data_IF_655516904920
#
_entry.id   IF_655516904920
#
_cell.length_a   1.000
_cell.length_b   1.000
_cell.length_c   1.000
_cell.angle_alpha   90.00
_cell.angle_beta   90.00
_cell.angle_gamma   90.00
#
_symmetry.space_group_name_H-M   'P 1'
#
loop_
_entity.id
_entity.type
_entity.pdbx_description
1 polymer ?
#
# COMPACT_ATOMS: atom_id res chain seq x y z
N UNK A 1 26.54 45.83 -29.80
CA UNK A 1 25.57 45.19 -30.14
C UNK A 1 26.42 43.87 -30.44
N UNK A 2 26.41 42.36 -29.82
CA UNK A 2 26.84 41.49 -30.26
C UNK A 2 25.72 40.58 -30.48
N UNK A 3 25.80 40.16 -31.85
CA UNK A 3 24.35 38.83 -33.07
C UNK A 3 24.02 38.06 -32.08
N UNK A 4 22.84 37.57 -31.92
CA UNK A 4 22.67 36.42 -31.21
C UNK A 4 21.96 35.32 -32.29
N UNK A 5 23.02 35.24 -33.01
CA UNK A 5 22.65 33.98 -34.29
C UNK A 5 23.62 32.96 -34.40
N UNK A 6 24.25 32.68 -33.32
CA UNK A 6 24.56 30.99 -33.19
C UNK A 6 24.03 30.19 -31.69
N UNK A 7 22.66 29.51 -32.98
CA UNK A 7 22.43 28.30 -32.45
C UNK A 7 21.13 27.80 -32.42
N UNK A 8 20.64 28.22 -33.72
CA UNK A 8 19.74 27.05 -34.56
C UNK A 8 20.02 26.04 -35.12
N UNK A 9 21.50 25.42 -35.23
CA UNK A 9 21.42 23.82 -35.31
C UNK A 9 21.44 22.83 -34.02
N UNK A 10 19.75 22.69 -33.62
CA UNK A 10 19.80 21.54 -33.18
C UNK A 10 20.24 20.25 -33.67
N UNK A 11 21.56 20.13 -33.41
CA UNK A 11 21.99 18.40 -34.40
C UNK A 11 21.31 17.67 -33.64
N UNK A 12 20.81 15.95 -34.50
CA UNK A 12 20.26 14.98 -34.24
C UNK A 12 20.88 14.39 -32.52
N UNK A 13 22.23 14.96 -32.15
CA UNK A 13 23.11 14.53 -31.15
C UNK A 13 23.17 15.78 -30.38
N UNK A 14 22.17 16.61 -30.29
CA UNK A 14 22.51 17.99 -29.20
C UNK A 14 23.31 19.06 -29.72
N UNK A 15 22.11 20.11 -29.03
CA UNK A 15 22.75 21.07 -28.66
C UNK A 15 24.28 21.58 -27.62
N UNK A 16 25.12 22.44 -27.87
CA UNK A 16 25.44 22.42 -26.51
C UNK A 16 25.29 22.37 -24.85
N UNK A 17 23.50 22.48 -24.88
CA UNK A 17 22.97 23.04 -23.44
C UNK A 17 23.39 20.99 -23.33
N UNK A 18 22.51 20.30 -24.45
CA UNK A 18 22.71 18.54 -23.97
C UNK A 18 23.89 17.98 -23.30
N UNK A 19 25.10 19.08 -23.68
CA UNK A 19 26.32 18.68 -23.36
C UNK A 19 26.71 19.00 -21.88
N UNK A 20 25.63 19.33 -21.09
CA UNK A 20 25.81 20.36 -20.32
C UNK A 20 24.96 18.85 -18.74
N UNK A 21 25.97 19.05 -17.81
CA UNK A 21 24.41 17.75 -16.93
C UNK A 21 23.77 19.00 -16.11
N UNK A 22 22.71 17.86 -15.84
CA UNK A 22 21.48 18.62 -15.12
C UNK A 22 22.19 18.80 -14.16
N UNK A 23 21.49 20.45 -13.46
CA UNK A 23 21.93 21.06 -11.85
C UNK A 23 21.45 20.23 -10.24
N UNK A 24 21.93 19.63 -9.91
CA UNK A 24 21.96 18.65 -8.83
C UNK A 24 21.97 19.61 -7.73
N UNK A 25 22.79 20.41 -7.33
CA UNK A 25 22.94 20.88 -6.36
C UNK A 25 22.59 22.88 -6.05
N UNK A 26 22.75 23.45 -7.28
CA UNK A 26 22.32 24.85 -7.17
C UNK A 26 21.18 25.18 -8.16
N UNK A 27 20.39 25.94 -7.69
CA UNK A 27 19.68 26.46 -8.41
C UNK A 27 20.40 27.24 -9.61
N UNK A 28 19.44 26.83 -11.12
CA UNK A 28 20.42 26.53 -12.49
C UNK A 28 20.02 28.83 -12.23
N UNK A 29 21.38 29.30 -12.84
CA UNK A 29 21.25 31.11 -12.88
C UNK A 29 20.72 31.59 -14.37
N UNK A 30 20.42 30.59 -15.23
CA UNK A 30 19.96 30.61 -16.90
C UNK A 30 18.55 29.56 -17.36
N UNK A 31 17.80 29.78 -17.59
CA UNK A 31 16.81 28.68 -18.38
C UNK A 31 17.51 28.29 -19.21
N UNK A 32 17.00 26.86 -19.30
CA UNK A 32 17.36 25.88 -20.57
C UNK A 32 16.14 25.72 -21.46
N UNK A 33 16.30 25.69 -22.78
CA UNK A 33 15.13 25.36 -23.18
C UNK A 33 14.26 24.14 -23.48
N UNK A 34 12.61 24.36 -23.59
CA UNK A 34 11.68 23.08 -22.81
C UNK A 34 11.75 21.89 -23.41
N UNK A 35 12.41 21.61 -24.52
CA UNK A 35 12.56 20.64 -24.97
C UNK A 35 13.32 19.99 -24.69
N UNK A 36 14.71 20.79 -24.55
CA UNK A 36 16.07 20.06 -24.13
C UNK A 36 16.13 19.36 -22.42
N UNK A 37 15.42 20.56 -21.73
CA UNK A 37 14.82 20.02 -20.57
C UNK A 37 14.33 18.77 -20.31
N UNK A 38 13.23 18.64 -21.28
CA UNK A 38 12.46 17.66 -21.28
C UNK A 38 13.45 16.08 -21.49
N UNK A 39 13.90 16.46 -22.95
CA UNK A 39 14.96 15.55 -23.48
C UNK A 39 15.85 14.81 -22.22
N UNK A 40 16.53 15.64 -21.40
CA UNK A 40 17.49 15.28 -20.30
C UNK A 40 16.77 14.48 -19.06
N UNK A 41 15.87 15.17 -18.82
CA UNK A 41 15.56 14.59 -17.61
C UNK A 41 14.52 13.17 -18.10
N UNK A 42 14.01 13.27 -19.26
CA UNK A 42 13.34 11.75 -19.91
C UNK A 42 14.87 10.86 -20.03
N UNK A 43 15.82 11.65 -20.83
CA UNK A 43 17.09 9.93 -20.22
C UNK A 43 17.38 9.68 -19.00
N UNK A 44 17.52 10.99 -18.05
CA UNK A 44 17.63 10.30 -16.64
C UNK A 44 16.93 8.89 -16.09
N UNK A 45 15.56 9.23 -16.22
CA UNK A 45 14.66 8.13 -15.98
C UNK A 45 14.26 6.89 -16.70
N UNK A 46 14.88 6.86 -17.68
CA UNK A 46 15.74 5.52 -18.41
C UNK A 46 16.34 4.82 -17.83
N UNK A 47 17.29 5.37 -16.73
CA UNK A 47 18.13 4.17 -15.26
C UNK A 47 16.89 3.91 -14.49
N UNK A 48 15.80 4.16 -14.66
CA UNK A 48 14.79 3.33 -13.55
C UNK A 48 14.61 2.00 -14.23
N UNK A 49 13.85 1.18 -13.25
CA UNK A 49 13.60 -0.26 -13.67
C UNK A 49 12.44 0.06 -14.65
N UNK A 50 11.88 -1.56 -15.10
CA UNK A 50 10.46 -1.84 -16.17
C UNK A 50 9.68 -1.84 -14.67
N UNK A 51 8.76 -0.90 -15.39
CA UNK A 51 7.67 -1.20 -14.65
C UNK A 51 6.93 -2.15 -14.30
N UNK A 52 6.85 -3.24 -15.13
CA UNK A 52 6.15 -3.91 -15.83
C UNK A 52 6.91 -5.49 -14.70
N UNK A 53 8.13 -5.13 -15.09
CA UNK A 53 9.28 -6.30 -14.36
C UNK A 53 9.65 -5.85 -12.81
N UNK A 54 8.95 -4.79 -12.11
CA UNK A 54 8.95 -4.61 -11.08
C UNK A 54 7.68 -5.06 -10.16
N UNK A 55 8.09 -6.90 -9.84
CA UNK A 55 7.70 -7.66 -8.72
C UNK A 55 7.54 -7.16 -7.29
N UNK A 56 8.07 -6.53 -6.65
CA UNK A 56 8.13 -5.97 -5.06
C UNK A 56 7.30 -5.18 -4.66
N UNK A 57 6.90 -3.80 -5.82
CA UNK A 57 6.05 -2.88 -5.64
C UNK A 57 4.10 -4.09 -5.82
N UNK A 58 3.59 -3.10 -4.27
CA UNK A 58 2.11 -3.27 -4.64
C UNK A 58 0.75 -2.55 -5.29
N UNK A 59 1.49 -1.51 -5.58
CA UNK A 59 0.87 -0.25 -6.70
C UNK A 59 1.05 -0.80 -8.06
N UNK A 60 0.02 -0.03 -8.63
CA UNK A 60 -0.25 -0.49 -10.06
C UNK A 60 1.17 0.27 -10.67
N UNK A 61 1.33 -0.72 -11.51
CA UNK A 61 2.37 0.14 -13.06
C UNK A 61 1.76 -0.07 -14.46
N UNK A 62 -0.01 -0.23 -14.84
CA UNK A 62 -0.08 0.04 -16.01
C UNK A 62 -1.69 0.58 -15.47
N UNK A 63 -2.08 1.76 -16.56
CA UNK A 63 -3.29 2.48 -16.31
C UNK A 63 -3.75 1.90 -17.93
N UNK A 64 -5.58 2.19 -17.87
CA UNK A 64 -6.06 2.57 -19.09
C UNK A 64 -5.48 3.86 -19.78
N UNK A 65 -5.23 3.81 -21.50
CA UNK A 65 -5.19 5.74 -21.92
C UNK A 65 -6.36 6.35 -21.19
N UNK A 66 -7.66 6.08 -21.10
CA UNK A 66 -8.48 7.15 -20.76
C UNK A 66 -7.77 7.62 -19.42
N UNK A 67 -7.11 6.67 -18.63
CA UNK A 67 -6.54 7.46 -17.62
C UNK A 67 -5.73 8.55 -17.25
N UNK A 68 -5.03 8.67 -18.46
CA UNK A 68 -3.42 9.46 -18.78
C UNK A 68 -4.79 10.74 -19.08
N UNK A 69 -5.35 10.61 -20.35
CA UNK A 69 -6.29 11.65 -20.98
C UNK A 69 -7.22 12.36 -19.89
N UNK A 70 -7.50 11.88 -18.27
CA UNK A 70 -8.47 12.39 -17.19
C UNK A 70 -6.92 12.52 -16.80
N UNK A 71 -5.89 12.58 -16.21
CA UNK A 71 -4.96 13.08 -14.98
C UNK A 71 -4.11 14.20 -16.11
N UNK A 72 -4.29 14.14 -17.20
CA UNK A 72 -3.92 15.59 -17.85
C UNK A 72 -4.96 16.84 -18.15
N UNK A 73 -6.14 16.27 -18.70
CA UNK A 73 -6.94 17.30 -17.98
C UNK A 73 -7.38 17.53 -16.79
N UNK A 74 -7.37 17.04 -15.87
CA UNK A 74 -7.08 17.56 -14.22
C UNK A 74 -6.11 17.81 -13.77
N UNK A 75 -5.23 18.18 -14.32
CA UNK A 75 -3.18 18.35 -13.98
C UNK A 75 -4.14 20.06 -12.53
N UNK A 76 -4.64 20.90 -13.50
CA UNK A 76 -4.64 21.71 -12.24
C UNK A 76 -6.06 21.70 -11.22
N UNK A 77 -6.42 21.07 -11.15
CA UNK A 77 -7.63 20.93 -10.01
C UNK A 77 -6.92 20.63 -8.99
N UNK A 78 -7.28 20.85 -7.96
CA UNK A 78 -6.79 20.76 -6.65
C UNK A 78 -8.21 20.61 -5.52
N UNK A 79 -7.90 19.71 -5.12
CA UNK A 79 -8.94 18.70 -4.25
C UNK A 79 -9.88 19.32 -3.13
N UNK A 80 -9.00 20.25 -2.51
CA UNK A 80 -9.50 21.72 -1.65
C UNK A 80 -10.25 22.76 -1.90
N UNK A 81 -10.40 22.96 -3.16
CA UNK A 81 -10.66 24.43 -3.60
C UNK A 81 -12.15 23.70 -4.32
N UNK A 82 -12.89 23.12 -3.29
CA UNK A 82 -14.24 22.83 -3.56
C UNK A 82 -15.25 23.87 -4.39
N UNK A 83 -15.22 24.71 -4.05
CA UNK A 83 -16.04 26.14 -4.97
C UNK A 83 -15.69 26.27 -6.09
N UNK A 84 -14.12 25.80 -6.61
CA UNK A 84 -14.09 25.85 -7.89
C UNK A 84 -14.05 24.83 -8.29
N UNK A 85 -13.69 23.85 -7.80
CA UNK A 85 -13.73 22.35 -8.52
C UNK A 85 -14.73 21.40 -7.89
N UNK A 86 -16.28 21.97 -7.79
CA UNK A 86 -17.55 21.14 -6.68
C UNK A 86 -17.86 19.56 -7.53
N UNK A 87 -17.27 19.82 -9.04
CA UNK A 87 -17.55 17.94 -9.72
C UNK A 87 -16.51 17.23 -9.49
N UNK A 88 -15.00 18.00 -8.90
CA UNK A 88 -13.94 16.91 -8.50
C UNK A 88 -14.63 16.40 -6.70
N UNK A 89 -15.09 17.46 -5.99
CA UNK A 89 -15.65 17.08 -4.56
C UNK A 89 -16.84 16.12 -4.43
N UNK A 90 -17.84 15.95 -5.93
CA UNK A 90 -18.87 15.12 -5.75
C UNK A 90 -18.13 14.10 -5.95
N UNK A 91 -17.21 14.17 -6.94
CA UNK A 91 -16.66 12.42 -7.06
C UNK A 91 -16.32 11.84 -6.40
N UNK A 92 -15.32 12.57 -5.30
CA UNK A 92 -14.61 12.21 -4.27
C UNK A 92 -15.61 11.57 -3.36
N UNK A 93 -16.79 11.97 -3.18
CA UNK A 93 -18.26 11.29 -2.42
C UNK A 93 -19.25 10.55 -2.77
N UNK A 94 -19.02 10.32 -4.31
CA UNK A 94 -19.41 9.24 -5.14
C UNK A 94 -18.70 8.26 -4.58
N UNK A 95 -17.27 8.28 -4.83
CA UNK A 95 -16.19 7.07 -5.00
C UNK A 95 -16.38 6.82 -3.26
N UNK A 96 -16.23 7.58 -2.14
CA UNK A 96 -16.96 7.49 -0.72
C UNK A 96 -17.89 6.10 -0.47
N UNK A 97 -19.12 6.85 -1.20
CA UNK A 97 -20.43 6.11 -0.75
C UNK A 97 -20.22 4.48 -1.30
N UNK A 98 -19.46 4.45 -2.80
CA UNK A 98 -19.31 3.51 -3.70
C UNK A 98 -18.30 1.92 -2.78
N UNK A 99 -17.35 2.55 -2.16
CA UNK A 99 -16.51 2.13 -1.33
C UNK A 99 -17.20 1.37 -0.11
N UNK A 100 -18.08 2.56 0.33
CA UNK A 100 -18.94 2.42 1.58
C UNK A 100 -20.26 0.88 1.58
N UNK A 101 -20.59 0.82 0.70
CA UNK A 101 -21.60 0.00 -0.59
C UNK A 101 -20.61 -1.16 -0.53
N UNK A 102 -19.37 -0.86 -1.00
CA UNK A 102 -18.52 -2.36 -1.37
C UNK A 102 -18.16 -3.12 0.04
N UNK A 103 -17.97 -2.38 1.04
CA UNK A 103 -17.72 -2.42 2.25
C UNK A 103 -18.90 -3.12 3.28
N UNK A 104 -19.92 -3.11 3.04
CA UNK A 104 -20.86 -3.41 3.25
C UNK A 104 -21.90 -2.71 4.64
N UNK A 105 -21.04 -1.41 4.31
CA UNK A 105 -21.26 -0.09 5.31
C UNK A 105 -23.51 0.33 5.42
N UNK A 106 -23.94 -0.08 6.99
CA UNK A 106 -25.13 -0.26 7.54
C UNK A 106 -25.96 0.89 6.74
N UNK A 107 -25.55 1.80 6.84
CA UNK A 107 -26.12 2.97 6.26
C UNK A 107 -25.96 3.84 5.32
N UNK A 108 -25.59 3.95 3.95
CA UNK A 108 -24.85 4.95 3.13
C UNK A 108 -24.94 6.35 3.30
N UNK A 109 -26.35 6.85 3.94
CA UNK A 109 -25.96 8.19 3.97
C UNK A 109 -25.94 8.66 5.47
N UNK A 110 -25.10 7.88 6.27
CA UNK A 110 -24.53 8.20 8.13
C UNK A 110 -22.84 7.70 7.70
N UNK A 111 -22.59 7.17 6.59
CA UNK A 111 -21.16 7.36 6.54
C UNK A 111 -20.46 8.89 5.84
N UNK A 112 -18.96 8.54 6.36
CA UNK A 112 -18.12 9.45 6.45
C UNK A 112 -16.82 9.04 5.71
N UNK A 113 -16.08 9.79 5.13
CA UNK A 113 -15.05 9.09 4.38
C UNK A 113 -14.12 10.15 3.54
N UNK A 114 -13.08 10.13 3.10
CA UNK A 114 -12.24 11.12 2.16
C UNK A 114 -11.21 10.34 1.20
N UNK A 115 -10.50 10.89 0.28
CA UNK A 115 -9.74 10.45 -0.32
C UNK A 115 -8.20 10.93 0.69
N UNK A 116 -6.82 10.22 0.49
CA UNK A 116 -6.08 10.15 0.79
C UNK A 116 -5.07 10.13 -0.42
N UNK A 117 -3.44 10.75 -0.09
CA UNK A 117 -2.69 10.58 -0.79
C UNK A 117 -2.07 9.26 -1.38
N UNK A 118 -2.16 8.17 0.34
CA UNK A 118 -2.40 6.95 -0.04
C UNK A 118 -2.54 6.13 1.63
N UNK A 119 -3.19 5.07 1.46
CA UNK A 119 -3.24 4.38 3.02
C UNK A 119 -2.25 4.65 4.02
N UNK A 120 -0.85 5.10 3.78
CA UNK A 120 -0.81 5.83 5.16
C UNK A 120 -1.29 6.45 5.85
N UNK A 121 -1.90 7.94 5.11
CA UNK A 121 -2.80 8.97 5.53
C UNK A 121 -3.79 8.20 6.00
N UNK A 122 -4.71 7.66 5.29
CA UNK A 122 -5.84 7.02 5.54
C UNK A 122 -5.48 6.27 7.14
N UNK A 123 -4.67 5.62 7.04
CA UNK A 123 -4.09 4.62 8.29
C UNK A 123 -4.33 5.98 9.80
N UNK A 124 -3.41 6.94 9.29
CA UNK A 124 -2.94 8.13 10.30
C UNK A 124 -4.59 8.91 10.87
N UNK A 125 -5.43 8.72 9.98
CA UNK A 125 -6.94 9.42 10.39
C UNK A 125 -7.73 8.82 10.93
N UNK A 126 -7.39 7.04 10.81
CA UNK A 126 -8.12 6.68 10.88
C UNK A 126 -7.99 5.99 12.59
N UNK A 127 -6.49 6.16 12.96
CA UNK A 127 -5.85 6.00 13.76
C UNK A 127 -6.33 7.36 14.67
N UNK A 128 -5.70 8.48 14.53
CA UNK A 128 -6.35 9.68 15.08
C UNK A 128 -7.91 9.42 15.65
N UNK A 129 -8.57 9.37 14.75
CA UNK A 129 -10.30 9.43 15.03
C UNK A 129 -10.46 7.98 16.23
N UNK A 130 -9.53 6.71 16.14
CA UNK A 130 -9.58 5.87 17.24
C UNK A 130 -8.96 6.38 18.59
N UNK A 131 -7.79 7.07 18.55
CA UNK A 131 -7.38 7.88 19.87
C UNK A 131 -7.95 9.43 20.43
N UNK A 132 -8.88 9.62 19.32
CA UNK A 132 -10.06 11.01 20.01
C UNK A 132 -11.56 10.29 20.73
N UNK A 133 -11.80 8.99 20.06
CA UNK A 133 -12.63 8.55 20.52
C UNK A 133 -12.36 7.93 21.71
N UNK A 134 -11.70 7.11 22.24
CA UNK A 134 -10.70 6.52 23.37
C UNK A 134 -10.59 7.61 24.01
N UNK A 135 -9.75 8.93 24.15
CA UNK A 135 -9.92 10.33 25.03
C UNK A 135 -11.30 10.59 25.21
N UNK A 136 -12.22 10.34 24.39
CA UNK A 136 -13.93 11.16 24.84
C UNK A 136 -14.74 10.12 25.94
N UNK A 137 -14.14 8.91 25.75
CA UNK A 137 -15.28 8.04 26.64
C UNK A 137 -14.26 7.92 28.19
N UNK A 138 -12.93 8.08 27.89
CA UNK A 138 -12.24 8.06 29.27
C UNK A 138 -12.31 9.75 29.92
N UNK A 139 -12.34 10.44 29.32
CA UNK A 139 -12.80 11.72 29.80
C UNK A 139 -14.29 12.04 30.24
N UNK A 140 -14.92 11.32 29.99
CA UNK A 140 -16.21 11.30 30.39
C UNK A 140 -16.78 9.96 31.64
N UNK A 141 -15.84 9.37 31.61
CA UNK A 141 -15.82 7.98 32.62
C UNK A 141 -14.64 8.78 33.83
N UNK A 142 -13.96 10.22 33.82
CA UNK A 142 -13.16 10.83 34.74
C UNK A 142 -11.56 9.91 35.15
N UNK A 143 -11.29 9.12 33.80
CA UNK A 143 -10.27 8.49 33.84
C UNK A 143 -9.26 9.10 33.08
N UNK A 144 -7.44 8.70 33.61
CA UNK A 144 -6.46 9.16 32.38
C UNK A 144 -6.67 9.19 31.35
N UNK A 145 -6.02 9.91 30.49
CA UNK A 145 -5.80 9.64 28.97
C UNK A 145 -4.33 9.84 28.44
N UNK A 146 -3.36 9.72 28.87
CA UNK A 146 -2.19 10.24 28.88
C UNK A 146 -1.11 8.95 28.45
N UNK A 147 -1.70 7.78 28.46
CA UNK A 147 -1.21 6.63 28.19
C UNK A 147 -1.72 5.21 27.18
N UNK A 148 -2.24 5.62 26.20
CA UNK A 148 -2.64 4.92 24.82
C UNK A 148 -1.56 4.37 24.30
N UNK A 149 -2.46 2.78 23.83
CA UNK A 149 -1.51 1.82 22.84
C UNK A 149 -2.65 1.32 21.98
N UNK A 150 -1.96 1.11 20.95
CA UNK A 150 -2.49 0.45 20.46
C UNK A 150 -2.09 -0.84 19.81
N UNK A 151 -2.99 -1.90 19.03
CA UNK A 151 -2.79 -3.32 19.38
C UNK A 151 -3.05 -4.04 18.38
N UNK A 152 -1.57 -4.20 17.10
CA UNK A 152 -1.77 -4.66 16.12
C UNK A 152 -0.80 -5.53 15.55
N UNK A 153 -0.60 -6.54 14.50
CA UNK A 153 0.48 -7.66 14.27
C UNK A 153 1.38 -6.74 13.06
N UNK A 154 1.82 -7.79 12.51
CA UNK A 154 3.24 -7.26 11.26
C UNK A 154 2.29 -6.01 10.62
N UNK A 155 2.64 -5.27 11.21
CA UNK A 155 2.64 -3.58 10.43
C UNK A 155 3.38 -2.69 9.79
N UNK A 156 2.81 -2.24 8.49
CA UNK A 156 3.54 -1.86 7.63
C UNK A 156 4.10 -0.16 8.47
N UNK A 157 5.31 0.75 8.40
CA UNK A 157 5.87 1.41 8.86
C UNK A 157 4.93 2.57 9.15
N UNK A 158 3.44 2.73 8.67
CA UNK A 158 3.22 3.81 8.74
C UNK A 158 2.45 4.13 10.12
N UNK A 159 2.37 2.81 10.81
CA UNK A 159 1.78 2.62 12.34
C UNK A 159 2.31 2.62 13.21
N UNK A 160 3.55 2.32 12.61
CA UNK A 160 4.99 2.93 13.70
C UNK A 160 5.07 4.25 13.74
N UNK A 161 4.63 4.67 12.64
CA UNK A 161 5.28 6.67 12.81
C UNK A 161 3.66 7.20 13.52
N UNK A 162 2.51 6.91 12.75
CA UNK A 162 1.28 7.03 14.19
C UNK A 162 1.55 6.86 15.62
N UNK A 163 1.96 5.90 15.36
CA UNK A 163 2.10 5.31 16.82
C UNK A 163 3.61 5.96 17.47
N UNK A 164 4.55 7.02 16.61
CA UNK A 164 4.94 7.90 17.20
C UNK A 164 4.88 9.11 17.39
N UNK A 165 4.15 9.57 16.35
CA UNK A 165 3.73 10.78 16.37
C UNK A 165 2.64 11.30 16.86
N UNK A 166 2.37 10.61 17.60
CA UNK A 166 0.34 11.09 18.50
C UNK A 166 0.87 10.32 19.96
N UNK A 167 2.08 9.95 20.19
CA UNK A 167 2.75 9.44 21.67
C UNK A 167 1.89 8.31 21.76
N UNK A 168 1.54 7.75 21.06
CA UNK A 168 0.73 6.07 21.18
C UNK A 168 1.70 5.12 21.65
N UNK A 169 1.47 4.18 22.71
CA UNK A 169 2.39 3.03 22.49
C UNK A 169 2.13 2.01 21.75
N UNK A 170 3.30 1.57 20.76
CA UNK A 170 2.86 0.23 19.87
C UNK A 170 2.59 -1.08 20.89
N UNK A 171 1.53 -1.77 20.24
CA UNK A 171 1.80 -2.84 20.98
C UNK A 171 1.65 -4.21 20.06
N UNK A 172 2.71 -4.94 19.58
CA UNK A 172 3.07 -5.47 18.18
C UNK A 172 2.84 -6.92 18.81
N UNK A 173 1.95 -8.07 17.87
CA UNK A 173 1.70 -9.07 18.45
C UNK A 173 3.30 -9.70 17.33
N UNK A 174 4.32 -10.41 17.96
CA UNK A 174 5.34 -10.84 17.25
C UNK A 174 4.77 -11.86 16.15
N UNK A 175 5.70 -12.13 14.93
CA UNK A 175 5.55 -13.25 14.04
C UNK A 175 6.20 -14.34 14.98
N UNK A 176 5.94 -15.52 14.50
CA UNK A 176 6.23 -16.96 15.21
C UNK A 176 6.40 -18.16 13.96
N UNK A 177 7.35 -19.04 14.35
CA UNK A 177 7.83 -19.63 13.22
C UNK A 177 6.68 -20.32 11.90
N UNK A 178 5.65 -20.64 13.03
CA UNK A 178 4.24 -21.40 12.53
C UNK A 178 3.08 -20.58 12.46
N UNK A 179 3.27 -19.25 12.60
CA UNK A 179 2.13 -17.95 12.66
C UNK A 179 2.76 -16.98 12.00
N UNK A 180 2.59 -16.63 11.24
CA UNK A 180 3.31 -14.64 10.36
C UNK A 180 2.28 -13.95 10.44
N UNK A 181 1.32 -13.72 11.34
CA UNK A 181 -0.06 -12.98 11.22
C UNK A 181 -0.60 -12.75 12.95
N UNK A 182 -0.94 -12.04 13.16
CA UNK A 182 -2.00 -11.70 14.22
C UNK A 182 -3.07 -12.90 14.72
N UNK A 183 -2.86 -13.28 15.59
CA UNK A 183 -3.97 -14.16 16.29
C UNK A 183 -4.79 -13.63 17.21
N UNK A 184 -5.41 -14.21 17.89
CA UNK A 184 -6.62 -13.46 19.10
C UNK A 184 -5.89 -13.69 20.28
N UNK A 185 -5.37 -14.38 20.47
CA UNK A 185 -4.94 -15.14 22.04
C UNK A 185 -3.70 -14.37 21.94
N UNK A 186 -2.67 -13.96 21.78
CA UNK A 186 -1.60 -13.29 21.65
C UNK A 186 -1.91 -11.62 21.58
N UNK A 187 -3.14 -11.30 20.68
CA UNK A 187 -3.74 -10.32 20.74
C UNK A 187 -4.19 -9.96 22.32
N UNK A 188 -5.08 -10.50 22.62
CA UNK A 188 -5.62 -10.61 23.83
C UNK A 188 -4.92 -10.27 25.10
N UNK A 189 -3.77 -11.08 24.89
CA UNK A 189 -2.89 -10.65 26.23
C UNK A 189 -2.12 -8.74 26.13
N UNK A 190 -2.33 -8.35 25.50
CA UNK A 190 -1.47 -7.24 24.74
C UNK A 190 -2.77 -6.25 24.90
N UNK A 191 -3.77 -5.99 24.82
CA UNK A 191 -5.30 -5.14 24.83
C UNK A 191 -5.29 -5.24 26.63
N UNK A 192 -5.47 -4.01 26.80
CA UNK A 192 -5.65 -3.28 27.77
C UNK A 192 -6.64 -2.38 28.38
N UNK A 193 -7.38 -1.27 29.07
CA UNK A 193 -8.39 -0.15 28.97
C UNK A 193 -7.71 1.17 28.47
N UNK A 194 -6.62 0.87 28.66
CA UNK A 194 -5.86 2.45 27.23
C UNK A 194 -5.50 1.63 25.71
N UNK A 195 -5.85 0.58 25.59
CA UNK A 195 -6.21 0.07 24.17
C UNK A 195 -6.89 0.99 23.44
N UNK A 196 -6.61 2.02 22.43
CA UNK A 196 -7.60 2.74 21.76
C UNK A 196 -8.61 1.82 20.24
N UNK A 197 -7.19 0.86 19.90
CA UNK A 197 -8.22 0.19 18.83
C UNK A 197 -7.20 -0.98 18.74
N UNK A 198 -7.95 -2.53 17.98
CA UNK A 198 -6.91 -3.60 17.38
C UNK A 198 -7.55 -3.08 16.09
N UNK A 199 -5.81 -3.15 15.43
CA UNK A 199 -5.54 -3.03 13.71
C UNK A 199 -5.01 -4.37 13.28
N UNK A 200 -6.10 -5.27 12.54
CA UNK A 200 -5.38 -6.27 11.66
C UNK A 200 -5.78 -5.84 10.20
N UNK A 201 -4.49 -6.32 9.94
CA UNK A 201 -3.59 -6.12 8.46
C UNK A 201 -4.00 -7.08 7.22
N UNK A 202 -5.53 -6.35 7.02
CA UNK A 202 -6.05 -7.65 5.67
C UNK A 202 -4.95 -7.45 4.18
N UNK A 203 -3.96 -8.02 4.39
CA UNK A 203 -2.83 -8.19 3.79
C UNK A 203 -1.67 -7.52 3.92
N UNK A 204 -1.01 -8.43 4.97
CA UNK A 204 0.08 -8.61 5.89
C UNK A 204 1.64 -7.93 4.60
N UNK A 205 1.79 -6.84 4.71
CA UNK A 205 3.11 -6.57 3.43
C UNK A 205 4.51 -7.49 3.45
N UNK A 206 4.55 -8.17 4.60
CA UNK A 206 5.72 -8.81 4.40
C UNK A 206 5.35 -10.53 3.75
N UNK A 207 4.17 -11.09 4.23
CA UNK A 207 3.91 -12.23 3.62
C UNK A 207 2.78 -12.49 2.59
N UNK A 208 2.19 -10.94 2.61
CA UNK A 208 0.70 -11.39 1.90
C UNK A 208 -0.92 -11.84 2.27
N UNK A 209 -0.37 -12.84 3.47
CA UNK A 209 -1.19 -13.22 4.45
C UNK A 209 -2.55 -12.20 4.73
N UNK A 210 -3.54 -12.57 5.06
CA UNK A 210 -5.03 -12.00 5.52
C UNK A 210 -4.87 -11.93 7.19
N UNK A 211 -4.58 -10.93 7.67
CA UNK A 211 -5.25 -10.88 9.19
C UNK A 211 -6.70 -10.83 9.05
N UNK A 212 -7.24 -11.96 9.66
CA UNK A 212 -8.78 -11.96 9.87
C UNK A 212 -9.50 -11.22 10.91
N UNK A 213 -10.38 -9.97 10.56
CA UNK A 213 -11.16 -9.25 11.70
C UNK A 213 -12.20 -10.25 12.68
N UNK A 214 -12.79 -11.07 11.80
CA UNK A 214 -14.06 -11.32 12.68
C UNK A 214 -13.61 -12.55 13.82
N UNK A 215 -12.75 -13.33 13.79
CA UNK A 215 -11.94 -14.10 15.14
C UNK A 215 -11.56 -12.66 16.08
N UNK A 216 -10.94 -11.44 15.64
CA UNK A 216 -10.29 -10.65 16.12
C UNK A 216 -11.27 -10.35 17.03
N UNK A 217 -12.47 -9.79 16.05
CA UNK A 217 -13.72 -9.00 17.00
C UNK A 217 -14.70 -10.21 18.09
N UNK A 218 -14.71 -11.37 17.73
CA UNK A 218 -15.22 -11.83 18.12
C UNK A 218 -14.65 -12.33 19.40
N UNK A 219 -13.33 -12.30 19.51
CA UNK A 219 -12.60 -12.69 20.66
C UNK A 219 -12.89 -10.74 21.94
N UNK A 220 -12.47 -9.72 21.14
CA UNK A 220 -12.88 -8.62 21.88
C UNK A 220 -14.65 -8.52 22.03
N UNK A 221 -15.19 -8.90 21.53
CA UNK A 221 -16.39 -9.13 22.10
C UNK A 221 -17.30 -9.69 23.30
N UNK A 222 -15.79 -10.84 23.39
CA UNK A 222 -16.08 -12.02 24.33
C UNK A 222 -15.43 -11.05 25.64
N UNK A 223 -14.65 -11.10 25.25
CA UNK A 223 -14.02 -9.92 26.73
C UNK A 223 -14.62 -8.73 27.32
N UNK A 224 -15.32 -8.01 26.45
CA UNK A 224 -16.09 -7.13 26.74
C UNK A 224 -17.17 -7.62 27.19
N UNK A 225 -17.86 -8.42 26.90
CA UNK A 225 -19.21 -9.56 27.63
C UNK A 225 -18.31 -9.75 29.12
N UNK A 226 -17.12 -10.33 29.42
CA UNK A 226 -16.59 -10.49 30.60
C UNK A 226 -16.34 -10.00 31.29
N UNK A 227 -16.70 -8.14 31.34
CA UNK A 227 -16.36 -7.10 32.02
C UNK A 227 -14.76 -6.52 31.80
N UNK A 228 -14.45 -6.84 30.84
CA UNK A 228 -12.50 -6.29 30.12
C UNK A 228 -13.20 -5.26 29.00
N UNK A 229 -11.96 -4.70 29.03
CA UNK A 229 -12.28 -3.39 28.09
C UNK A 229 -13.03 -3.30 26.84
N UNK A 230 -13.92 -2.19 26.49
CA UNK A 230 -14.74 -2.64 25.28
C UNK A 230 -13.95 -1.47 24.13
N UNK A 231 -12.82 -2.45 22.98
CA UNK A 231 -12.15 -1.96 21.87
C UNK A 231 -12.62 -1.96 20.64
N UNK A 232 -12.30 -0.59 20.21
CA UNK A 232 -12.86 -0.89 18.40
C UNK A 232 -12.19 -1.64 17.64
N UNK A 233 -12.46 -1.72 16.43
CA UNK A 233 -11.35 -2.15 15.40
C UNK A 233 -11.18 -1.07 14.60
N UNK A 234 -10.11 -0.83 13.90
CA UNK A 234 -9.58 -0.45 12.65
C UNK A 234 -9.36 -1.43 11.29
N UNK A 235 -9.36 -1.76 10.61
CA UNK A 235 -8.95 -2.83 9.35
C UNK A 235 -7.93 -1.71 8.56
N UNK A 236 -6.76 -2.07 8.63
CA UNK A 236 -6.23 -2.10 7.53
C UNK A 236 -6.04 -2.72 6.60
N UNK A 237 -6.81 -2.41 5.69
CA UNK A 237 -7.61 -3.13 4.27
C UNK A 237 -6.19 -2.49 2.59
N UNK A 238 -5.80 -1.67 2.76
CA UNK A 238 -4.72 -1.39 2.13
C UNK A 238 -4.21 -2.01 0.69
N UNK A 239 -4.21 -3.54 1.28
CA UNK A 239 -4.32 -4.23 0.09
C UNK A 239 -5.58 -5.37 -0.17
N UNK A 240 -6.10 -5.73 0.96
CA UNK A 240 -7.03 -7.38 0.84
C UNK A 240 -8.55 -5.86 0.73
N UNK A 241 -8.47 -4.97 1.07
CA UNK A 241 -9.80 -4.05 1.00
C UNK A 241 -10.37 -4.16 -0.86
N UNK A 242 -9.75 -3.85 -1.51
CA UNK A 242 -10.29 -4.10 -2.82
C UNK A 242 -10.00 -5.48 -3.30
N UNK A 243 -9.47 -6.69 -2.99
CA UNK A 243 -9.66 -7.96 -3.59
C UNK A 243 -10.81 -8.65 -2.79
N UNK A 244 -11.00 -9.01 -1.42
CA UNK A 244 -11.89 -10.15 -1.44
C UNK A 244 -13.29 -9.54 -1.26
N UNK A 245 -14.06 -8.36 -1.67
CA UNK A 245 -15.50 -8.28 -1.59
C UNK A 245 -16.07 -8.55 -3.21
N UNK A 246 -14.76 -8.92 -4.19
CA UNK A 246 -14.73 -9.64 -5.65
C UNK A 246 -14.52 -11.14 -5.74
N UNK A 247 -13.50 -11.56 -5.02
CA UNK A 247 -13.59 -12.69 -5.16
C UNK A 247 -13.44 -13.59 -3.82
N UNK A 248 -13.74 -12.97 -2.57
CA UNK A 248 -13.93 -13.55 -1.68
C UNK A 248 -14.92 -13.10 -0.65
N UNK A 249 -16.16 -12.88 -1.06
CA UNK A 249 -17.33 -11.60 -0.34
C UNK A 249 -17.55 -12.49 0.69
N UNK A 250 -17.55 -13.86 0.83
CA UNK A 250 -17.98 -14.31 2.36
C UNK A 250 -17.13 -14.06 3.30
N UNK A 251 -15.61 -13.41 3.10
CA UNK A 251 -14.99 -12.96 4.58
C UNK A 251 -15.50 -11.52 4.82
N UNK A 252 -15.55 -11.79 6.53
CA UNK A 252 -16.53 -10.85 6.89
C UNK A 252 -15.12 -9.81 7.30
N UNK A 253 -14.43 -9.32 6.70
CA UNK A 253 -13.56 -8.29 7.21
C UNK A 253 -13.86 -6.69 7.25
N UNK A 254 -15.03 -6.48 6.97
CA UNK A 254 -16.23 -4.87 6.75
C UNK A 254 -17.07 -4.73 7.92
N UNK A 255 -17.69 -3.78 7.36
CA UNK A 255 -18.93 -3.13 8.04
C UNK A 255 -19.93 -3.98 8.65
N UNK A 256 -20.27 -5.29 8.06
CA UNK A 256 -20.83 -6.97 8.76
C UNK A 256 -20.23 -6.76 10.19
N UNK A 257 -19.28 -6.10 10.56
CA UNK A 257 -18.80 -6.43 11.94
C UNK A 257 -19.07 -5.25 12.80
N UNK A 258 -20.24 -5.13 13.71
CA UNK A 258 -20.16 -3.81 14.18
C UNK A 258 -19.32 -3.09 15.15
N UNK A 259 -17.97 -4.03 15.17
CA UNK A 259 -16.78 -3.37 16.30
C UNK A 259 -16.25 -2.82 15.27
N UNK A 260 -16.03 -2.70 13.69
CA UNK A 260 -15.31 -2.53 12.93
C UNK A 260 -15.91 -0.90 12.88
N UNK A 261 -14.94 0.15 13.18
CA UNK A 261 -15.22 1.43 13.21
C UNK A 261 -15.05 2.43 11.88
N UNK A 262 -13.88 1.71 11.26
CA UNK A 262 -13.16 2.55 10.26
C UNK A 262 -12.26 1.44 9.28
N UNK A 263 -12.31 1.86 8.09
CA UNK A 263 -11.29 1.14 7.21
C UNK A 263 -10.36 1.81 6.46
N UNK A 264 -9.54 1.59 6.13
CA UNK A 264 -8.23 2.07 5.18
C UNK A 264 -8.11 1.55 4.19
N UNK A 265 -7.84 2.07 2.81
CA UNK A 265 -7.18 1.46 1.94
C UNK A 265 -6.34 2.22 0.98
N UNK A 266 -5.99 1.15 0.52
CA UNK A 266 -4.65 1.96 -1.18
C UNK A 266 -5.74 1.95 -2.39
N UNK A 267 -5.94 3.02 -2.94
CA UNK A 267 -6.85 2.79 -4.39
C UNK A 267 -6.00 2.97 -5.30
N UNK A 268 -4.79 3.14 -5.28
CA UNK A 268 -3.41 2.71 -5.89
C UNK A 268 -2.77 1.60 -6.10
N UNK A 269 -3.45 0.69 -5.23
CA UNK A 269 -2.98 -0.68 -5.25
C UNK A 269 -3.80 -1.81 -5.58
N UNK A 270 -4.85 -2.78 -5.49
CA UNK A 270 -5.88 -3.42 -5.88
C UNK A 270 -7.33 -2.70 -6.28
N UNK A 271 -7.08 -0.93 -6.05
CA UNK A 271 -8.27 -0.65 -6.05
C UNK A 271 -8.26 0.32 -7.41
N UNK A 272 -6.87 -0.21 -8.54
CA UNK A 272 -6.54 0.27 -9.52
C UNK A 272 -6.55 1.77 -10.03
N UNK A 273 -6.10 2.56 -8.98
CA UNK A 273 -6.40 3.80 -9.41
C UNK A 273 -4.45 4.29 -9.36
N UNK A 274 -4.01 5.51 -10.17
CA UNK A 274 -2.48 5.46 -10.36
C UNK A 274 -1.96 5.98 -8.80
N UNK A 275 -0.89 5.98 -8.40
CA UNK A 275 0.20 6.25 -7.15
C UNK A 275 -0.66 7.60 -6.84
N UNK A 276 -0.82 7.64 -5.65
CA UNK A 276 -1.37 8.65 -4.82
C UNK A 276 -2.99 8.87 -4.34
N UNK A 277 -3.21 7.67 -4.32
CA UNK A 277 -4.90 7.77 -4.20
C UNK A 277 -5.03 6.77 -2.83
N UNK A 278 -6.10 6.69 -2.08
CA UNK A 278 -6.02 6.08 -0.94
C UNK A 278 -7.14 6.61 0.00
N UNK A 279 -7.68 5.60 0.65
CA UNK A 279 -9.54 5.96 1.07
C UNK A 279 -9.41 5.66 2.97
N UNK A 280 -10.01 6.31 3.47
CA UNK A 280 -10.73 6.30 4.79
C UNK A 280 -11.91 6.07 4.47
N UNK A 281 -12.45 5.20 5.67
CA UNK A 281 -14.28 4.94 5.62
C UNK A 281 -14.22 4.53 6.88
N UNK A 282 -15.08 5.79 7.36
CA UNK A 282 -15.70 5.26 8.85
C UNK A 282 -17.32 5.18 8.82
N UNK A 283 -17.54 3.87 9.42
CA UNK A 283 -18.69 3.32 9.50
C UNK A 283 -20.11 3.80 9.75
N UNK A 284 -20.17 5.49 10.58
CA UNK A 284 -21.06 5.99 10.73
C UNK A 284 -20.35 7.82 10.91
N UNK A 285 -21.22 8.26 10.56
CA UNK A 285 -20.67 9.89 11.34
C UNK A 285 -20.33 10.54 13.09
N UNK A 286 -20.55 9.29 13.57
CA UNK A 286 -20.43 9.40 15.04
C UNK A 286 -19.45 8.64 15.31
N UNK A 287 -18.69 7.78 14.15
CA UNK A 287 -17.59 7.26 14.73
C UNK A 287 -16.43 7.72 13.67
N UNK A 288 -16.63 9.09 13.44
CA UNK A 288 -15.26 10.11 13.29
C UNK A 288 -15.49 11.59 14.08
N UNK A 289 -15.03 11.99 14.87
CA UNK A 289 -14.66 12.64 16.05
C UNK A 289 -14.65 13.84 15.09
N UNK A 290 -15.81 14.94 15.73
CA UNK A 290 -15.93 16.12 14.80
C UNK A 290 -14.44 17.15 14.85
N UNK A 291 -13.86 17.38 16.02
CA UNK A 291 -12.51 17.51 16.35
C UNK A 291 -11.53 17.58 15.48
N UNK A 292 -11.36 16.62 14.53
CA UNK A 292 -10.65 16.26 13.44
C UNK A 292 -11.33 16.63 12.21
N UNK A 293 -12.49 17.16 11.90
CA UNK A 293 -12.97 17.95 10.81
C UNK A 293 -12.43 19.35 11.25
N UNK A 294 -12.17 20.04 9.84
CA UNK A 294 -11.91 21.54 9.87
C UNK A 294 -12.81 22.55 9.14
N UNK A 295 -13.12 23.58 9.24
CA UNK A 295 -13.84 24.54 8.67
C UNK A 295 -12.72 25.48 7.73
N UNK A 296 -12.85 25.78 6.50
CA UNK A 296 -12.16 26.61 5.89
C UNK A 296 -12.95 27.98 5.72
N UNK A 297 -12.74 28.76 5.47
CA UNK A 297 -13.75 29.79 4.75
C UNK A 297 -12.82 31.19 3.99
N UNK A 298 -11.97 30.93 3.85
CA UNK A 298 -11.06 31.91 3.06
C UNK A 298 -10.96 31.27 1.59
N UNK A 299 -11.28 30.50 1.19
CA UNK A 299 -11.24 30.15 -0.44
C UNK A 299 -13.22 30.11 -1.29
N UNK A 300 -13.49 31.33 -0.36
CA UNK A 300 -15.14 31.50 -0.81
C UNK A 300 -16.29 30.97 -0.01
N UNK A 301 -15.62 29.89 0.59
CA UNK A 301 -17.11 29.44 1.95
C UNK A 301 -16.50 28.97 2.64
N UNK A 302 -17.65 28.40 3.85
CA UNK A 302 -17.10 27.34 4.21
C UNK A 302 -16.69 25.46 3.62
N UNK A 303 -16.09 25.40 3.99
CA UNK A 303 -15.37 24.57 3.25
C UNK A 303 -15.12 23.02 4.55
N UNK A 304 -15.69 22.26 4.46
CA UNK A 304 -15.34 21.25 5.85
C UNK A 304 -14.24 19.97 5.01
N UNK A 305 -13.59 19.79 5.64
CA UNK A 305 -11.96 19.02 5.59
C UNK A 305 -11.60 18.16 6.56
N UNK A 306 -11.31 16.68 6.14
CA UNK A 306 -10.70 16.10 7.42
C UNK A 306 -9.52 15.55 7.26
N UNK A 307 -8.92 15.30 5.73
CA UNK A 307 -7.83 14.81 5.23
C UNK A 307 -6.78 15.84 6.03
N UNK A 308 -5.52 14.70 6.17
CA UNK A 308 -4.50 15.72 6.51
C UNK A 308 -3.83 16.66 5.54
N UNK A 309 -3.65 16.46 4.57
CA UNK A 309 -3.10 17.30 3.21
C UNK A 309 -3.98 17.99 2.83
N UNK A 310 -3.78 19.11 2.85
CA UNK A 310 -4.73 20.79 2.56
C UNK A 310 -4.39 20.47 0.75
N UNK A 311 -3.75 21.09 0.11
CA UNK A 311 -3.72 21.29 -1.36
C UNK A 311 -3.35 19.34 -1.72
N UNK A 312 -4.08 19.17 -2.10
CA UNK A 312 -3.58 17.69 -3.09
C UNK A 312 -4.08 17.60 -4.77
N UNK A 313 -4.05 16.23 -5.30
CA UNK A 313 -4.36 16.51 -7.22
C UNK A 313 -5.63 15.68 -6.39
N UNK A 314 -6.61 16.37 -7.66
CA UNK A 314 -8.17 15.45 -8.14
C UNK A 314 -8.01 14.65 -8.89
N UNK A 315 -6.84 14.27 -9.51
CA UNK A 315 -6.46 13.76 -10.93
C UNK A 315 -6.51 11.92 -10.58
N UNK A 316 -6.15 11.30 -9.42
CA UNK A 316 -6.13 10.70 -8.85
C UNK A 316 -7.92 10.08 -8.72
N UNK A 317 -8.19 10.64 -7.74
CA UNK A 317 -9.96 10.53 -7.24
C UNK A 317 -10.84 10.22 -8.52
N UNK A 318 -10.25 11.24 -9.28
CA UNK A 318 -11.07 11.08 -11.36
C UNK A 318 -11.03 9.69 -11.55
N UNK A 319 -9.20 9.28 -11.12
CA UNK A 319 -8.92 8.15 -12.38
C UNK A 319 -9.64 7.03 -11.62
N UNK A 320 -9.42 6.92 -10.00
CA UNK A 320 -10.42 5.80 -9.20
C UNK A 320 -11.93 5.81 -9.93
N UNK A 321 -12.45 6.90 -10.07
CA UNK A 321 -14.11 6.96 -10.47
C UNK A 321 -14.52 6.35 -11.40
N UNK A 322 -13.37 7.03 -12.70
CA UNK A 322 -13.63 5.80 -13.76
C UNK A 322 -13.18 4.51 -13.73
N UNK A 323 -12.41 4.46 -13.07
CA UNK A 323 -12.50 2.92 -13.18
C UNK A 323 -13.34 1.86 -12.21
N UNK A 324 -13.90 2.58 -11.37
CA UNK A 324 -15.37 1.80 -10.88
C UNK A 324 -16.37 1.67 -11.88
N UNK A 325 -17.02 2.98 -12.57
CA UNK A 325 -17.36 3.21 -13.18
C UNK A 325 -17.19 2.21 -14.73
N UNK A 326 -15.93 2.58 -14.75
CA UNK A 326 -15.66 1.38 -16.24
C UNK A 326 -15.65 -0.22 -15.96
N UNK A 327 -15.05 -0.76 -15.11
CA UNK A 327 -15.01 -2.09 -14.34
C UNK A 327 -16.07 -2.55 -14.09
N UNK A 328 -16.66 -1.84 -12.96
CA UNK A 328 -18.10 -2.41 -12.30
C UNK A 328 -17.60 -3.56 -11.46
N UNK A 329 -18.60 -4.31 -10.76
CA UNK A 329 -17.70 -5.23 -9.85
C UNK A 329 -17.71 -6.26 -10.36
N UNK A 330 -18.19 -6.70 -11.97
CA UNK A 330 -17.74 -7.89 -12.66
C UNK A 330 -16.27 -7.65 -13.29
N UNK A 331 -16.26 -6.31 -13.64
CA UNK A 331 -14.69 -6.07 -14.39
C UNK A 331 -13.30 -6.30 -13.42
N UNK A 332 -13.82 -5.72 -12.17
CA UNK A 332 -12.53 -5.85 -10.75
C UNK A 332 -12.33 -7.38 -10.82
N UNK A 333 -13.34 -8.03 -10.83
CA UNK A 333 -13.48 -9.30 -10.49
C UNK A 333 -12.46 -10.07 -11.31
N UNK A 334 -12.90 -10.52 -12.98
CA UNK A 334 -12.15 -10.46 -13.85
C UNK A 334 -10.31 -10.55 -13.47
N UNK A 335 -10.46 -8.91 -13.47
CA UNK A 335 -8.62 -8.27 -13.37
C UNK A 335 -8.08 -9.15 -12.28
N UNK A 336 -9.20 -8.83 -10.56
CA UNK A 336 -8.20 -9.41 -10.00
C UNK A 336 -8.04 -11.54 -9.84
N UNK A 337 -9.04 -11.71 -10.65
CA UNK A 337 -9.07 -13.18 -10.95
C UNK A 337 -8.03 -13.51 -11.63
N UNK A 338 -7.88 -13.02 -12.42
CA UNK A 338 -6.39 -12.70 -13.82
C UNK A 338 -4.54 -12.68 -12.82
N UNK A 339 -4.99 -12.06 -11.95
CA UNK A 339 -3.71 -11.74 -10.83
C UNK A 339 -3.75 -13.29 -10.18
N UNK A 340 -4.93 -13.42 -9.23
CA UNK A 340 -4.57 -14.85 -8.73
C UNK A 340 -4.23 -16.06 -9.26
N UNK A 341 -5.02 -16.05 -10.48
CA UNK A 341 -4.57 -17.47 -11.62
C UNK A 341 -2.82 -17.60 -11.86
N UNK A 342 -2.42 -16.06 -12.32
CA UNK A 342 -1.05 -16.03 -12.29
C UNK A 342 -0.05 -16.06 -11.15
N UNK A 343 -0.70 -15.53 -10.01
CA UNK A 343 0.19 -15.93 -8.89
C UNK A 343 -0.11 -17.41 -8.24
N UNK A 344 -1.14 -18.12 -8.18
CA UNK A 344 -1.22 -19.48 -8.45
C UNK A 344 -0.36 -20.78 -9.10
N UNK A 345 -0.64 -20.17 -10.33
CA UNK A 345 0.55 -20.36 -11.16
C UNK A 345 2.05 -20.32 -11.13
N UNK A 346 2.62 -19.43 -10.47
CA UNK A 346 4.17 -19.05 -9.88
C UNK A 346 4.19 -20.04 -9.13
N UNK A 347 3.39 -20.38 -7.70
CA UNK A 347 3.39 -21.13 -6.77
C UNK A 347 4.07 -22.67 -7.00
N UNK A 348 2.39 -22.91 -8.30
CA UNK A 348 2.67 -24.49 -8.44
C UNK A 348 3.89 -24.51 -9.15
N UNK A 349 3.92 -23.95 -9.92
CA UNK A 349 5.90 -23.47 -10.95
C UNK A 349 6.72 -24.14 -9.72
N UNK A 350 7.10 -23.18 -8.99
CA UNK A 350 8.28 -22.76 -7.93
C UNK A 350 8.15 -23.81 -6.91
N UNK A 351 7.01 -24.77 -6.20
CA UNK A 351 6.99 -25.51 -5.92
C UNK A 351 7.35 -27.03 -6.07
N UNK A 352 7.18 -26.87 -7.27
CA UNK A 352 7.40 -28.29 -8.45
C UNK A 352 9.05 -28.20 -7.89
N UNK A 353 9.93 -27.22 -7.67
CA UNK A 353 11.54 -27.43 -7.86
C UNK A 353 11.81 -28.16 -6.63
N UNK A 354 10.81 -28.12 -5.55
CA UNK A 354 11.08 -28.91 -4.02
C UNK A 354 12.01 -28.14 -3.36
N UNK A 355 12.56 -26.97 -3.67
CA UNK A 355 13.44 -26.16 -2.82
C UNK A 355 13.25 -25.36 -1.65
N UNK A 356 11.55 -24.59 -1.97
CA UNK A 356 11.06 -23.76 -1.16
C UNK A 356 9.90 -24.06 -0.01
N UNK A 357 9.48 -23.53 0.87
CA UNK A 357 8.52 -23.71 1.96
C UNK A 357 7.73 -22.06 1.34
N UNK A 358 6.35 -22.34 1.56
CA UNK A 358 5.48 -21.05 0.85
C UNK A 358 4.77 -20.53 2.58
N UNK A 359 4.56 -19.57 3.03
CA UNK A 359 4.08 -18.37 3.14
C UNK A 359 2.82 -18.02 2.28
N UNK A 360 2.78 -17.46 1.86
CA UNK A 360 1.37 -17.18 0.68
C UNK A 360 1.52 -17.95 -0.83
N UNK A 361 0.30 -18.32 -1.35
CA UNK A 361 0.42 -19.02 -2.58
C UNK A 361 -0.82 -18.22 -3.53
N UNK A 362 -0.75 -16.98 -3.14
CA UNK A 362 -2.03 -16.29 -4.36
C UNK A 362 -3.32 -17.50 -3.81
N UNK A 363 -3.67 -17.47 -2.90
CA UNK A 363 -5.16 -17.71 -2.30
C UNK A 363 -5.89 -16.56 -2.11
N UNK A 364 -7.20 -16.80 -2.58
CA UNK A 364 -8.02 -15.06 -2.34
C UNK A 364 -8.88 -15.52 -0.75
N UNK A 365 -9.00 -16.91 -0.23
CA UNK A 365 -9.27 -16.80 0.46
C UNK A 365 -8.03 -17.04 2.02
N UNK A 366 -6.96 -16.94 1.77
CA UNK A 366 -6.42 -16.68 2.83
C UNK A 366 -5.18 -15.41 2.62
N UNK A 367 -4.62 -14.88 1.31
CA UNK A 367 -4.02 -13.83 1.17
C UNK A 367 -4.16 -13.80 -0.06
N UNK A 368 -3.38 -11.99 -0.39
CA UNK A 368 -2.95 -11.50 -1.72
C UNK A 368 -2.68 -12.47 -2.92
N UNK A 369 -2.86 -11.88 -3.98
CA UNK A 369 -2.28 -12.21 -5.42
C UNK A 369 -0.83 -11.78 -5.39
N UNK A 370 -0.35 -12.68 -4.01
CA UNK A 370 1.48 -12.82 -4.26
C UNK A 370 1.90 -14.37 -3.74
N UNK A 371 3.05 -14.85 -4.20
CA UNK A 371 3.98 -15.84 -3.92
C UNK A 371 5.24 -15.33 -2.72
N UNK A 372 5.10 -15.51 -1.53
CA UNK A 372 5.97 -15.69 -0.77
C UNK A 372 6.70 -16.87 -0.03
N UNK A 373 7.68 -17.19 -0.23
CA UNK A 373 8.50 -18.11 -0.14
C UNK A 373 10.13 -18.11 0.82
N UNK A 374 10.46 -19.21 1.14
CA UNK A 374 11.77 -19.56 1.79
C UNK A 374 12.58 -20.54 1.66
N UNK A 375 13.97 -20.17 1.80
CA UNK A 375 14.73 -21.57 1.42
C UNK A 375 14.27 -23.18 2.40
N UNK A 376 13.73 -23.98 1.98
CA UNK A 376 13.52 -25.73 2.73
C UNK A 376 14.82 -25.67 3.77
N UNK A 377 14.38 -25.77 4.85
CA UNK A 377 15.24 -26.62 5.93
C UNK A 377 15.90 -27.38 5.12
N UNK A 378 16.91 -27.97 5.53
CA UNK A 378 18.06 -28.67 4.80
C UNK A 378 18.55 -28.26 3.05
N UNK A 379 17.90 -27.47 2.74
CA UNK A 379 18.64 -26.92 1.18
C UNK A 379 19.41 -26.22 1.29
N UNK A 380 21.03 -26.72 0.84
CA UNK A 380 22.42 -25.75 0.74
C UNK A 380 22.44 -25.57 -0.65
N UNK A 381 21.73 -24.59 -1.36
CA UNK A 381 22.77 -24.39 -2.72
C UNK A 381 23.93 -23.90 -2.41
N UNK A 382 24.44 -23.42 -1.97
CA UNK A 382 25.34 -22.70 -1.75
C UNK A 382 25.33 -21.09 -2.12
N UNK A 383 24.30 -20.85 -2.52
CA UNK A 383 23.81 -19.61 -2.49
C UNK A 383 22.27 -18.74 -1.52
N UNK A 384 22.10 -18.03 -1.32
CA UNK A 384 20.87 -17.14 0.01
C UNK A 384 19.93 -16.95 -1.29
N UNK A 385 18.81 -16.32 -0.83
CA UNK A 385 17.65 -15.31 -1.45
C UNK A 385 17.73 -14.11 -2.05
N UNK A 386 18.85 -13.40 -1.24
CA UNK A 386 19.56 -12.10 -1.83
C UNK A 386 20.44 -12.41 -2.68
N UNK A 387 21.14 -13.38 -2.89
CA UNK A 387 22.23 -13.70 -4.13
C UNK A 387 21.18 -14.11 -5.09
N UNK A 388 20.21 -14.34 -5.26
CA UNK A 388 18.77 -14.93 -6.38
C UNK A 388 17.85 -13.54 -6.53
N UNK A 389 17.35 -13.03 -5.92
CA UNK A 389 17.29 -11.88 -6.02
C UNK A 389 18.10 -10.64 -6.96
N UNK A 390 19.47 -10.46 -6.58
CA UNK A 390 20.42 -9.40 -7.52
C UNK A 390 20.92 -10.41 -8.54
N UNK A 391 20.75 -11.39 -8.58
CA UNK A 391 21.10 -12.64 -9.89
C UNK A 391 19.43 -11.71 -11.12
N UNK A 392 18.14 -11.93 -10.43
CA UNK A 392 17.55 -11.78 -11.21
C UNK A 392 17.14 -10.15 -11.88
N UNK A 393 17.79 -9.69 -11.10
CA UNK A 393 17.91 -8.05 -10.99
C UNK A 393 19.33 -7.68 -12.41
N UNK A 394 19.95 -8.67 -12.78
CA UNK A 394 20.29 -8.49 -13.94
C UNK A 394 19.97 -8.46 -15.15
N UNK A 395 18.40 -9.31 -15.15
CA UNK A 395 17.63 -9.68 -16.47
C UNK A 395 16.51 -8.77 -16.18
N UNK A 396 16.23 -7.32 -15.38
CA UNK A 396 15.77 -6.35 -14.88
C UNK A 396 13.94 -6.87 -13.97
N UNK A 397 14.37 -7.94 -13.53
CA UNK A 397 13.22 -8.38 -12.25
C UNK A 397 13.55 -7.61 -10.94
N UNK A 398 12.43 -7.29 -10.84
CA UNK A 398 12.85 -6.66 -9.13
C UNK A 398 11.85 -7.35 -8.58
N UNK A 399 12.39 -8.28 -7.53
CA UNK A 399 11.37 -9.99 -6.57
C UNK A 399 12.64 -9.50 -5.39
N UNK A 400 11.76 -8.62 -4.50
CA UNK A 400 12.50 -8.44 -3.44
C UNK A 400 12.90 -9.64 -2.44
N UNK A 401 13.85 -9.83 -1.62
CA UNK A 401 14.20 -10.62 -0.81
C UNK A 401 14.72 -10.03 0.39
N UNK A 402 13.85 -10.53 1.40
CA UNK A 402 14.22 -9.71 3.24
C UNK A 402 14.14 -10.40 4.17
N UNK A 403 14.57 -10.50 5.20
CA UNK A 403 14.59 -10.67 6.53
C UNK A 403 13.45 -10.43 6.94
N UNK A 404 12.25 -11.81 7.63
CA UNK A 404 11.11 -11.23 8.39
C UNK A 404 11.33 -10.29 9.87
N UNK A 405 10.38 -9.35 10.60
CA UNK A 405 10.44 -9.14 11.27
C UNK A 405 11.27 -9.45 12.83
N UNK A 406 11.43 -9.04 13.78
CA UNK A 406 12.11 -9.44 15.46
C UNK A 406 10.94 -10.74 15.41
N UNK A 407 12.20 -11.71 16.20
CA UNK A 407 11.41 -12.92 16.73
C UNK A 407 12.02 -14.40 15.47
N UNK A 408 11.71 -13.86 14.50
CA UNK A 408 11.79 -14.85 13.06
C UNK A 408 12.46 -14.04 12.43
N UNK A 409 13.72 -13.23 12.15
CA UNK A 409 14.50 -12.52 11.49
C UNK A 409 15.39 -13.42 10.30
N UNK A 410 15.69 -14.40 11.05
CA UNK A 410 16.54 -15.59 10.53
C UNK A 410 15.67 -15.81 9.12
N UNK A 411 15.10 -15.74 9.35
CA UNK A 411 13.49 -16.03 7.81
C UNK A 411 13.78 -14.95 6.96
N UNK A 412 14.64 -15.65 5.79
CA UNK A 412 14.68 -14.68 4.53
C UNK A 412 13.79 -15.19 3.39
N UNK A 413 12.70 -14.28 3.30
CA UNK A 413 11.78 -14.83 2.23
C UNK A 413 11.78 -13.66 1.32
N UNK A 414 11.52 -14.35 -0.45
CA UNK A 414 11.25 -13.89 -1.22
C UNK A 414 10.23 -14.05 -1.61
N UNK A 415 9.27 -12.86 -2.63
CA UNK A 415 7.94 -12.42 -2.65
C UNK A 415 8.02 -11.45 -3.49
N UNK A 416 7.15 -12.14 -4.51
CA UNK A 416 6.30 -11.51 -6.07
C UNK A 416 5.35 -11.29 -6.12
N UNK A 417 5.18 -10.19 -6.35
CA UNK A 417 3.69 -9.38 -6.05
C UNK A 417 2.92 -9.57 -7.97
N UNK A 418 2.05 -10.01 -7.42
CA UNK A 418 1.36 -9.72 -9.01
C UNK A 418 0.20 -9.26 -8.79
N UNK A 419 0.00 -8.22 -10.04
CA UNK A 419 -1.05 -7.03 -10.10
C UNK A 419 -1.60 -7.12 -11.41
N UNK A 420 -2.42 -6.29 -11.91
CA UNK A 420 -2.57 -6.04 -13.34
C UNK A 420 -1.55 -5.72 -13.98
N UNK A 421 -1.75 -6.13 -15.37
CA UNK A 421 -0.56 -6.03 -15.91
C UNK A 421 0.88 -6.89 -15.96
N UNK A 422 0.45 -7.69 -14.98
CA UNK A 422 1.76 -9.11 -14.66
C UNK A 422 0.92 -10.51 -15.38
N UNK A 423 1.36 -11.09 -16.55
CA UNK A 423 0.76 -12.16 -17.41
C UNK A 423 1.42 -13.58 -17.06
N UNK A 424 0.73 -14.31 -17.84
CA UNK A 424 1.34 -15.55 -17.53
C UNK A 424 2.73 -15.62 -18.70
N UNK A 425 2.97 -15.18 -19.64
CA UNK A 425 3.90 -15.09 -20.19
C UNK A 425 4.94 -14.50 -19.72
N UNK A 426 4.66 -13.61 -18.78
CA UNK A 426 5.83 -12.56 -18.04
C UNK A 426 6.64 -13.77 -16.99
N UNK A 427 5.06 -14.47 -16.23
CA UNK A 427 5.56 -15.18 -15.28
C UNK A 427 6.34 -16.76 -16.04
N UNK A 428 6.26 -17.38 -17.05
CA UNK A 428 7.35 -18.04 -17.15
C UNK A 428 8.42 -17.37 -18.03
N UNK A 429 8.15 -16.06 -18.17
CA UNK A 429 10.06 -15.44 -18.49
C UNK A 429 10.53 -15.60 -17.41
N UNK A 430 9.69 -15.40 -16.27
CA UNK A 430 10.58 -15.04 -14.82
C UNK A 430 11.25 -16.47 -14.35
N UNK A 431 10.13 -17.60 -14.60
CA UNK A 431 10.46 -19.09 -14.23
C UNK A 431 11.52 -19.22 -15.40
N UNK A 432 12.00 -19.33 -16.01
CA UNK A 432 13.12 -19.27 -17.17
C UNK A 432 14.30 -18.74 -16.51
N UNK A 433 14.47 -17.81 -16.25
CA UNK A 433 14.99 -16.42 -15.60
C UNK A 433 15.32 -17.30 -13.40
N UNK A 434 14.56 -17.36 -13.06
CA UNK A 434 15.19 -17.88 -11.62
C UNK A 434 15.44 -19.22 -11.82
N UNK A 435 15.60 -20.25 -12.93
CA UNK A 435 15.97 -21.81 -12.94
C UNK A 435 17.73 -21.47 -13.77
N UNK A 436 17.63 -20.32 -14.70
CA UNK A 436 19.34 -20.23 -14.67
C UNK A 436 20.03 -19.31 -13.89
N UNK A 437 19.16 -18.71 -13.09
CA UNK A 437 20.35 -17.78 -11.99
C UNK A 437 20.33 -18.91 -10.76
N UNK A 438 18.99 -19.84 -10.38
CA UNK A 438 19.70 -21.04 -9.66
C UNK A 438 20.84 -21.62 -10.01
N UNK A 439 20.86 -22.12 -10.88
CA UNK A 439 21.69 -23.31 -12.05
C UNK A 439 22.96 -22.39 -12.60
N UNK A 440 23.32 -21.18 -12.46
CA UNK A 440 24.29 -20.15 -12.33
C UNK A 440 25.01 -20.53 -10.75
N UNK A 441 24.24 -19.35 -9.95
CA UNK A 441 24.97 -19.55 -8.77
C UNK A 441 25.25 -20.99 -8.24
N UNK A 442 24.24 -22.13 -8.28
CA UNK A 442 25.13 -23.70 -7.52
C UNK A 442 26.68 -23.42 -7.76
N UNK A 443 26.68 -23.35 -9.16
CA UNK A 443 28.11 -23.28 -9.77
C UNK A 443 29.48 -22.76 -9.82
N UNK A 444 28.96 -21.21 -9.38
CA UNK A 444 29.91 -20.08 -9.27
C UNK A 444 29.28 -19.13 -8.11
N UNK A 445 30.30 -19.47 -7.22
CA UNK A 445 30.33 -18.93 -5.83
C UNK A 445 30.36 -17.65 -6.26
N UNK A 446 29.25 -16.53 -5.32
CA UNK A 446 29.09 -15.00 -5.67
C UNK A 446 31.11 -14.47 -5.40
N UNK A 447 31.28 -13.60 -5.65
CA UNK A 447 33.01 -13.09 -5.45
C UNK A 447 32.92 -12.13 -3.69
N UNK A 448 31.67 -11.87 -3.74
CA UNK A 448 30.83 -11.28 -2.59
C UNK A 448 30.24 -11.72 -1.78
N UNK A 449 30.26 -12.20 -0.56
CA UNK A 449 29.51 -12.35 0.45
C UNK A 449 29.13 -11.00 0.60
N UNK A 450 27.41 -10.85 0.06
CA UNK A 450 26.67 -10.24 0.94
C UNK A 450 26.36 -10.73 2.21
N UNK A 451 27.18 -10.45 3.34
CA UNK A 451 26.64 -10.92 4.63
C UNK A 451 25.31 -9.80 5.14
N UNK A 452 24.06 -10.54 5.72
CA UNK A 452 22.82 -9.72 5.95
C UNK A 452 23.17 -8.91 6.21
N UNK A 453 24.24 -8.19 7.15
CA UNK A 453 24.46 -6.49 7.55
C UNK A 453 24.86 -6.05 6.35
N UNK A 454 24.71 -6.45 5.40
CA UNK A 454 25.53 -5.54 4.66
C UNK A 454 24.37 -5.54 3.29
N UNK A 455 23.48 -5.75 3.24
CA UNK A 455 22.02 -6.01 2.26
C UNK A 455 22.02 -4.23 1.88
N UNK A 456 22.14 -3.70 0.79
CA UNK A 456 22.12 -2.36 0.54
C UNK A 456 20.92 -1.96 1.36
N UNK A 457 21.36 -1.24 2.46
CA UNK A 457 19.70 -0.16 2.74
C UNK A 457 20.35 1.12 1.88
N UNK A 458 19.05 0.99 1.36
CA UNK A 458 18.98 2.58 0.26
C UNK A 458 18.86 3.40 1.21
N UNK A 459 20.12 4.25 1.56
CA UNK A 459 20.31 5.19 2.30
C UNK A 459 19.75 6.58 0.98
N UNK A 460 18.47 6.57 1.47
CA UNK A 460 17.74 7.90 1.12
C UNK A 460 18.59 9.41 1.73
N UNK A 461 19.61 9.70 0.69
CA UNK A 461 20.72 11.00 1.37
C UNK A 461 19.42 12.18 0.95
#
# INVERSE_FOLDING_TARGET
MKSSTDNDHISIFGSADVAKPLPSKTFPKTPMHAEECFQLIRDELMLDGNARQNLATFCQTWDDPQVHKLMDLSISKNMIDKDEYPQCAEIEQRCVRMIADLWNAPDLNDVIGCSTIGSSEACMLGGMAALHRWRARRKKEGKPTDKPNLVCGPVQICWHKFCRYWDVEIREVPMARDRFCMDEAEMLKRVDENTICVVPTFGVTYTGQYEFPEPICQALDKLAASGGPDVDVHVDGASGGFLAPFLAPDIRFDFRLPRIKSISSSGHKYGLAPVGCGWVIWRSVADMPQELAFAVNYLGGSIPTIALNFSRPAGQVISQYYTFVHLGKEGYRRVHQAAYDVASYLHKKISKLGKFEFIATGNPQTDIPAVCFYMKKGYEPGYNLYELSDRLRTRGWQVPAFSLPDDVSDIVVMRVMVRRGVTMDMADLLLKDMERSMAFLSKHKPSVHTDEKEAPVFKHT
#
